data_IF_971876617576
#
_entry.id   IF_971876617576
#
_cell.length_a   1.000
_cell.length_b   1.000
_cell.length_c   1.000
_cell.angle_alpha   90.00
_cell.angle_beta   90.00
_cell.angle_gamma   90.00
#
_symmetry.space_group_name_H-M   'P 1'
#
loop_
_entity.id
_entity.type
_entity.pdbx_description
1 polymer ?
#
# COMPACT_ATOMS: atom_id res chain seq x y z
N UNK A 1 -9.47 34.03 4.56
CA UNK A 1 -8.66 33.51 4.07
C UNK A 1 -8.51 31.88 4.58
N UNK A 2 -8.78 31.60 5.41
CA UNK A 2 -8.93 29.99 6.08
C UNK A 2 -9.54 29.17 5.49
N UNK A 3 -10.46 29.01 5.44
CA UNK A 3 -11.36 28.33 5.02
C UNK A 3 -11.30 27.94 3.78
N UNK A 4 -10.74 28.78 2.34
CA UNK A 4 -10.51 28.31 1.30
C UNK A 4 -8.93 27.92 1.41
N UNK A 5 -8.12 27.87 2.58
CA UNK A 5 -6.75 27.49 2.17
C UNK A 5 -6.60 25.41 3.11
N UNK A 6 -7.57 25.58 4.00
CA UNK A 6 -7.97 24.26 4.50
C UNK A 6 -9.06 23.72 3.59
N UNK A 7 -9.55 23.93 2.89
CA UNK A 7 -10.65 22.84 1.63
C UNK A 7 -9.32 22.83 0.71
N UNK A 8 -9.12 24.11 0.49
CA UNK A 8 -7.42 23.28 -0.72
C UNK A 8 -6.70 22.31 -0.75
N UNK A 9 -6.26 22.59 0.97
CA UNK A 9 -5.05 21.63 0.99
C UNK A 9 -5.53 20.17 1.16
N UNK A 10 -7.18 19.93 1.90
CA UNK A 10 -8.11 19.04 2.48
C UNK A 10 -8.22 17.86 0.54
N UNK A 11 -8.97 18.91 -0.07
CA UNK A 11 -8.89 18.59 -1.74
C UNK A 11 -7.56 17.84 -2.57
N UNK A 12 -6.08 18.53 -1.97
CA UNK A 12 -5.29 18.39 -2.80
C UNK A 12 -5.19 16.99 -2.01
N UNK A 13 -4.88 16.20 -0.85
CA UNK A 13 -4.86 15.39 -0.29
C UNK A 13 -5.93 14.28 -0.37
N UNK A 14 -6.70 14.31 -0.58
CA UNK A 14 -8.03 14.25 -1.13
C UNK A 14 -7.98 13.19 -2.25
N UNK A 15 -7.43 14.00 -3.16
CA UNK A 15 -7.22 13.85 -4.62
C UNK A 15 -5.49 13.18 -4.87
N UNK A 16 -4.68 13.32 -3.63
CA UNK A 16 -3.54 12.47 -3.97
C UNK A 16 -3.51 10.93 -3.53
N UNK A 17 -3.18 10.26 -4.75
CA UNK A 17 -3.44 8.96 -4.81
C UNK A 17 -2.55 8.85 -3.16
N UNK A 18 -3.00 7.16 -2.42
CA UNK A 18 -2.22 7.23 -1.32
C UNK A 18 -0.21 6.79 -1.91
N UNK A 19 -0.11 6.22 -2.57
CA UNK A 19 1.13 6.38 -3.51
C UNK A 19 1.81 7.44 -3.60
N UNK A 20 1.83 8.33 -3.91
CA UNK A 20 2.02 9.53 -4.04
C UNK A 20 2.58 10.62 -2.70
N UNK A 21 1.73 10.04 -1.59
CA UNK A 21 1.76 10.30 -0.51
C UNK A 21 2.95 9.67 0.42
N UNK A 22 3.57 8.15 -0.25
CA UNK A 22 4.64 7.57 0.35
C UNK A 22 6.24 7.96 -0.48
N UNK A 23 5.72 9.10 -1.37
CA UNK A 23 7.18 9.55 -1.98
C UNK A 23 7.49 11.01 -1.23
N UNK A 24 6.74 11.61 -0.26
CA UNK A 24 6.92 12.81 0.40
C UNK A 24 8.20 12.35 1.25
N UNK A 25 8.66 13.05 1.89
CA UNK A 25 9.62 13.19 2.61
C UNK A 25 9.11 13.37 4.12
N UNK A 26 9.18 12.51 5.26
CA UNK A 26 8.48 12.29 6.59
C UNK A 26 8.29 13.93 7.21
N UNK A 27 9.38 14.81 7.26
CA UNK A 27 8.94 15.90 7.53
C UNK A 27 7.53 17.24 6.51
N UNK A 28 7.66 16.51 5.48
CA UNK A 28 6.70 17.53 4.76
C UNK A 28 5.08 16.80 5.20
N UNK A 29 5.19 15.54 5.38
CA UNK A 29 4.05 14.49 5.82
C UNK A 29 3.68 15.23 6.81
N UNK A 30 4.59 15.71 8.25
CA UNK A 30 4.07 15.94 9.49
C UNK A 30 3.85 17.13 9.58
N UNK A 31 3.90 18.48 8.16
CA UNK A 31 3.43 19.59 8.03
C UNK A 31 2.50 19.64 7.69
N UNK A 32 2.08 18.58 6.68
CA UNK A 32 1.05 18.83 6.14
C UNK A 32 -0.68 18.25 7.35
N UNK A 33 -0.17 17.03 7.80
CA UNK A 33 -0.65 16.46 9.20
C UNK A 33 -1.34 17.69 10.02
N UNK A 34 -0.12 18.91 10.46
CA UNK A 34 -0.21 19.15 11.76
C UNK A 34 -1.31 20.38 10.97
N UNK A 35 -1.21 20.66 9.60
CA UNK A 35 -1.98 21.73 9.11
C UNK A 35 -3.39 21.61 9.11
N UNK A 36 -3.89 19.85 8.59
CA UNK A 36 -5.09 19.26 8.37
C UNK A 36 -5.87 19.15 9.89
N UNK A 37 -5.04 18.82 11.07
CA UNK A 37 -5.39 18.81 12.35
C UNK A 37 -5.92 19.99 13.16
N UNK A 38 -4.94 21.21 12.57
CA UNK A 38 -5.56 22.95 12.78
C UNK A 38 -7.00 22.59 12.26
N UNK A 39 -7.59 22.70 10.70
CA UNK A 39 -8.33 22.58 10.07
C UNK A 39 -9.16 21.73 10.59
N UNK A 40 -9.26 20.82 11.09
CA UNK A 40 -10.19 19.63 11.93
C UNK A 40 -10.82 20.78 13.28
N UNK A 41 -9.74 21.55 13.93
CA UNK A 41 -9.92 22.11 15.56
C UNK A 41 -11.00 22.99 15.33
N UNK A 42 -10.33 23.74 14.29
CA UNK A 42 -11.69 24.67 13.57
C UNK A 42 -13.15 24.61 13.40
N UNK A 43 -13.04 23.61 12.16
CA UNK A 43 -14.53 22.76 11.84
C UNK A 43 -15.37 22.76 13.31
N UNK A 44 -14.32 21.65 14.01
CA UNK A 44 -15.40 20.92 15.34
C UNK A 44 -15.96 22.03 16.09
N UNK A 45 -14.83 23.38 16.06
CA UNK A 45 -15.14 24.55 16.93
C UNK A 45 -16.45 25.07 16.54
N UNK A 46 -15.91 25.94 15.44
CA UNK A 46 -17.18 25.86 14.51
C UNK A 46 -18.26 25.36 14.74
N UNK A 47 -18.71 24.13 14.40
CA UNK A 47 -19.73 23.01 15.08
C UNK A 47 -20.65 23.55 16.18
N UNK A 48 -19.47 23.50 17.33
CA UNK A 48 -19.71 23.44 18.35
C UNK A 48 -20.96 24.96 19.05
N UNK A 49 -19.98 26.04 18.20
CA UNK A 49 -20.64 27.75 18.23
C UNK A 49 -21.97 27.54 18.06
N UNK A 50 -22.12 26.47 16.44
CA UNK A 50 -23.46 26.46 15.73
C UNK A 50 -24.55 26.14 16.45
N UNK A 51 -23.97 24.76 16.89
CA UNK A 51 -24.78 23.92 17.99
C UNK A 51 -25.58 24.73 19.29
N UNK A 52 -24.57 26.18 20.03
CA UNK A 52 -25.27 26.72 20.64
C UNK A 52 -26.70 27.57 19.85
N UNK A 53 -26.19 28.13 19.12
CA UNK A 53 -26.88 28.84 18.26
C UNK A 53 -27.92 28.84 18.16
N UNK A 54 -28.04 27.22 17.64
CA UNK A 54 -28.93 26.80 16.96
C UNK A 54 -30.31 26.08 18.40
N UNK A 55 -29.49 25.80 19.92
CA UNK A 55 -30.10 25.79 20.57
C UNK A 55 -30.71 27.11 21.41
N UNK A 56 -30.09 28.20 20.85
CA UNK A 56 -30.65 30.02 21.48
C UNK A 56 -32.01 30.26 20.05
N UNK A 57 -31.98 29.71 19.32
CA UNK A 57 -32.71 30.16 18.26
C UNK A 57 -34.17 29.12 18.43
N UNK A 58 -33.74 28.25 18.93
CA UNK A 58 -35.22 27.13 19.40
C UNK A 58 -35.67 27.84 20.38
N UNK A 59 -35.11 28.20 21.77
CA UNK A 59 -35.57 28.65 22.79
C UNK A 59 -36.52 30.06 22.57
N UNK A 60 -36.01 30.16 21.14
CA UNK A 60 -36.73 32.09 20.89
C UNK A 60 -37.57 31.66 19.48
N UNK A 61 -38.10 30.06 19.44
CA UNK A 61 -39.05 30.26 18.56
C UNK A 61 -38.41 30.63 17.31
N UNK A 62 -37.32 30.75 16.61
CA UNK A 62 -37.05 31.59 15.04
C UNK A 62 -36.84 30.33 14.07
N UNK A 63 -37.74 29.56 13.94
CA UNK A 63 -37.89 28.35 12.96
C UNK A 63 -37.19 28.62 11.81
N UNK A 64 -37.08 29.51 11.28
CA UNK A 64 -36.92 29.67 9.76
C UNK A 64 -34.63 30.10 10.17
N UNK A 65 -34.54 30.60 10.87
CA UNK A 65 -32.81 30.26 11.75
C UNK A 65 -32.38 29.07 11.95
N UNK A 66 -33.24 28.51 12.85
CA UNK A 66 -33.11 27.07 13.07
C UNK A 66 -32.81 26.14 11.81
N UNK A 67 -33.84 26.08 10.78
CA UNK A 67 -33.51 24.92 9.84
C UNK A 67 -32.03 25.42 9.06
N UNK A 68 -31.70 27.38 8.34
CA UNK A 68 -30.84 27.15 7.99
C UNK A 68 -29.57 27.05 8.65
N UNK A 69 -29.58 27.00 10.19
CA UNK A 69 -28.26 26.85 10.88
C UNK A 69 -27.88 25.09 11.01
N UNK A 70 -29.78 24.33 11.05
CA UNK A 70 -29.35 23.11 10.93
C UNK A 70 -28.65 21.96 9.66
N UNK A 71 -28.78 22.87 8.51
CA UNK A 71 -28.37 22.55 7.42
C UNK A 71 -26.47 22.78 6.73
N UNK A 72 -26.51 23.94 7.75
CA UNK A 72 -24.86 24.16 7.96
C UNK A 72 -23.74 23.47 8.53
N UNK A 73 -24.95 23.04 10.01
CA UNK A 73 -24.09 22.51 10.80
C UNK A 73 -24.10 20.59 9.90
N UNK A 74 -24.73 20.36 9.20
CA UNK A 74 -24.97 18.84 8.39
C UNK A 74 -23.81 18.73 7.25
N UNK A 75 -23.86 20.10 6.68
CA UNK A 75 -22.49 20.72 5.64
C UNK A 75 -20.94 20.41 6.24
N UNK A 76 -20.73 21.45 7.51
CA UNK A 76 -20.08 21.13 8.38
C UNK A 76 -19.38 19.85 8.77
N UNK A 77 -20.06 18.61 9.29
CA UNK A 77 -19.96 17.54 9.61
C UNK A 77 -19.51 16.58 8.52
N UNK A 78 -20.26 17.23 6.90
CA UNK A 78 -19.54 16.20 6.12
C UNK A 78 -18.00 16.70 5.82
N UNK A 79 -17.77 17.98 5.83
CA UNK A 79 -16.21 18.81 5.95
C UNK A 79 -15.59 18.20 6.90
N UNK A 80 -15.82 17.82 7.83
CA UNK A 80 -15.09 17.27 9.21
C UNK A 80 -15.31 15.65 8.90
N UNK A 81 -15.80 14.70 8.68
CA UNK A 81 -15.39 13.58 8.44
C UNK A 81 -14.08 13.18 6.84
N UNK A 82 -14.28 14.29 6.24
CA UNK A 82 -13.66 14.51 5.03
C UNK A 82 -12.10 15.12 5.42
N UNK A 83 -11.77 15.79 6.23
CA UNK A 83 -10.92 15.87 6.88
C UNK A 83 -10.32 15.23 7.95
N UNK A 84 -11.00 14.58 8.04
CA UNK A 84 -10.62 13.20 9.57
C UNK A 84 -10.12 11.75 8.56
N UNK A 85 -11.11 11.75 7.36
CA UNK A 85 -10.57 10.38 6.63
C UNK A 85 -8.87 10.84 5.96
N UNK A 86 -9.11 12.13 5.51
CA UNK A 86 -7.52 12.80 5.25
C UNK A 86 -6.46 12.80 6.07
N UNK A 87 -6.23 13.31 7.37
CA UNK A 87 -5.70 13.14 8.18
C UNK A 87 -5.16 11.18 8.70
N UNK A 88 -6.43 10.55 8.28
CA UNK A 88 -5.67 8.97 8.33
C UNK A 88 -5.04 8.88 7.20
N UNK A 89 -5.37 9.20 6.47
CA UNK A 89 -4.63 8.64 5.18
C UNK A 89 -2.83 9.42 5.75
N UNK A 90 -3.09 10.55 5.31
CA UNK A 90 -1.96 11.11 6.01
C UNK A 90 -0.86 10.45 7.24
N UNK A 91 -1.47 10.27 8.50
CA UNK A 91 -1.12 9.58 9.58
C UNK A 91 -0.29 8.01 8.83
N UNK A 92 -1.11 6.93 8.51
CA UNK A 92 -0.64 6.05 7.50
C UNK A 92 0.34 5.91 7.10
N UNK A 93 0.59 7.30 5.81
CA UNK A 93 1.65 7.42 5.07
C UNK A 93 2.85 7.83 5.93
N UNK A 94 2.61 8.61 6.75
CA UNK A 94 3.81 9.37 7.46
C UNK A 94 4.32 8.15 8.18
N UNK A 95 3.73 7.17 8.98
CA UNK A 95 4.13 6.20 9.93
C UNK A 95 4.50 4.85 8.91
N UNK A 96 3.97 5.34 7.39
CA UNK A 96 5.07 3.87 6.99
C UNK A 96 6.03 4.52 6.49
N UNK A 97 6.35 5.54 6.07
CA UNK A 97 7.70 6.77 5.63
C UNK A 97 8.91 6.70 6.72
N UNK A 98 8.42 7.11 8.05
CA UNK A 98 8.89 6.93 9.41
C UNK A 98 9.77 5.44 9.61
N UNK A 99 8.85 4.70 9.24
CA UNK A 99 9.29 2.67 9.37
C UNK A 99 10.86 2.75 8.60
N UNK A 100 10.22 3.22 7.15
CA UNK A 100 11.48 3.10 5.97
C UNK A 100 12.79 3.65 6.07
N UNK A 101 12.30 5.19 6.56
CA UNK A 101 13.46 5.56 6.87
C UNK A 101 14.03 5.54 8.52
N UNK A 102 13.45 4.94 9.70
CA UNK A 102 14.75 4.20 10.61
C UNK A 102 15.14 2.96 9.85
N UNK A 103 14.47 2.06 9.14
CA UNK A 103 15.34 0.98 8.80
C UNK A 103 16.47 1.33 7.88
N UNK A 104 16.09 2.44 7.00
CA UNK A 104 17.59 2.48 6.34
C UNK A 104 18.70 3.40 7.17
N UNK A 105 18.02 3.76 8.15
CA UNK A 105 19.21 4.63 9.44
C UNK A 105 19.86 3.67 9.85
N UNK A 106 19.04 2.74 10.55
CA UNK A 106 19.48 1.40 11.52
C UNK A 106 20.75 0.16 10.58
N UNK A 107 19.75 -0.06 9.39
CA UNK A 107 20.81 -0.90 8.45
C UNK A 107 22.18 -0.09 7.36
N UNK A 108 22.05 1.17 7.78
CA UNK A 108 23.10 1.66 6.86
C UNK A 108 22.96 2.12 5.48
N UNK A 109 22.02 1.15 4.78
CA UNK A 109 21.83 1.33 3.51
C UNK A 109 20.64 0.95 3.33
N UNK A 110 20.08 1.85 1.52
CA UNK A 110 19.01 1.47 1.03
C UNK A 110 19.18 -0.09 0.44
N UNK A 111 20.67 -0.33 -0.03
CA UNK A 111 20.70 -1.62 -0.83
C UNK A 111 20.53 -2.73 0.31
N UNK A 112 20.77 -2.47 1.77
CA UNK A 112 20.47 -3.57 2.79
C UNK A 112 18.83 -4.01 3.26
N UNK A 113 18.15 -2.98 3.10
CA UNK A 113 16.79 -3.01 3.41
C UNK A 113 16.41 -3.89 2.39
N UNK A 114 16.93 -3.32 1.17
CA UNK A 114 16.13 -4.60 -0.23
C UNK A 114 16.26 -5.67 -0.29
N UNK A 115 18.00 -6.23 0.34
CA UNK A 115 18.52 -7.31 1.10
C UNK A 115 17.34 -8.51 1.53
N UNK A 116 17.32 -7.21 2.81
CA UNK A 116 16.75 -8.11 3.75
C UNK A 116 15.04 -8.30 3.40
N UNK A 117 14.33 -7.18 2.49
CA UNK A 117 12.92 -7.45 1.89
C UNK A 117 12.99 -8.52 1.14
N UNK A 118 14.08 -8.75 0.36
CA UNK A 118 13.90 -9.70 -0.92
C UNK A 118 14.39 -11.34 -0.37
N UNK A 119 15.02 -11.34 1.11
CA UNK A 119 15.31 -11.96 1.81
C UNK A 119 14.10 -12.71 2.31
N UNK A 120 13.63 -11.90 2.80
CA UNK A 120 11.54 -12.23 3.29
C UNK A 120 10.93 -12.81 2.40
N UNK A 121 11.03 -12.13 1.27
CA UNK A 121 10.09 -12.69 0.01
C UNK A 121 10.61 -14.17 -0.05
N UNK A 122 11.83 -14.29 -0.33
CA UNK A 122 12.11 -15.87 -0.54
C UNK A 122 11.91 -16.92 0.76
N UNK A 123 12.25 -16.18 1.92
CA UNK A 123 11.39 -17.18 3.09
C UNK A 123 10.18 -17.62 2.56
N UNK A 124 8.90 -16.90 2.63
CA UNK A 124 7.62 -16.48 1.84
C UNK A 124 7.68 -17.47 0.93
N UNK A 125 8.49 -17.85 -0.10
CA UNK A 125 8.55 -18.53 -1.20
C UNK A 125 8.44 -20.04 -0.58
N UNK A 126 9.56 -19.93 0.24
CA UNK A 126 9.85 -21.44 0.85
C UNK A 126 9.34 -22.09 2.21
N UNK A 127 8.37 -21.15 2.56
CA UNK A 127 7.30 -21.83 3.38
C UNK A 127 6.22 -22.10 2.51
N UNK A 128 5.52 -21.31 1.41
CA UNK A 128 4.56 -21.84 0.72
C UNK A 128 5.00 -23.47 0.02
N UNK A 129 5.95 -23.75 -0.53
CA UNK A 129 6.54 -24.50 -1.06
C UNK A 129 6.44 -25.53 0.13
N UNK A 130 7.09 -25.71 1.23
CA UNK A 130 7.02 -26.50 2.19
C UNK A 130 5.40 -27.03 2.65
N UNK A 131 4.44 -25.93 2.63
CA UNK A 131 3.23 -26.15 2.73
C UNK A 131 2.34 -26.96 1.26
N UNK A 132 2.69 -26.74 0.76
CA UNK A 132 2.58 -27.58 -0.60
C UNK A 132 3.12 -29.00 -0.60
N UNK A 133 4.35 -29.26 -0.38
CA UNK A 133 5.10 -30.27 -0.52
C UNK A 133 4.25 -31.26 1.02
N UNK A 134 4.12 -30.54 1.86
CA UNK A 134 3.27 -31.63 2.87
C UNK A 134 1.76 -31.59 2.77
N UNK A 135 0.84 -30.85 1.65
CA UNK A 135 0.19 -31.35 1.57
C UNK A 135 -0.01 -32.57 -0.11
N UNK A 136 1.07 -32.45 -0.81
CA UNK A 136 0.96 -33.02 -2.30
C UNK A 136 1.14 -34.40 -1.62
N UNK A 137 2.47 -34.49 -0.84
CA UNK A 137 2.98 -35.77 -0.49
C UNK A 137 2.30 -36.73 0.69
N UNK A 138 2.45 -37.52 1.26
CA UNK A 138 2.53 -38.62 2.33
C UNK A 138 3.67 -39.05 2.70
N UNK A 139 4.29 -37.65 3.48
CA UNK A 139 6.12 -37.67 3.85
C UNK A 139 5.63 -38.96 5.00
N UNK A 140 6.92 -39.57 4.76
CA UNK A 140 7.63 -40.57 5.92
C UNK A 140 7.45 -39.45 7.58
N UNK A 141 7.71 -39.92 8.48
CA UNK A 141 7.74 -39.50 9.90
C UNK A 141 8.91 -38.99 10.30
N UNK A 142 9.98 -39.12 9.13
CA UNK A 142 11.43 -38.71 9.74
C UNK A 142 11.58 -36.99 8.96
N UNK A 143 11.11 -36.93 7.35
CA UNK A 143 10.87 -36.06 6.33
C UNK A 143 10.03 -34.97 6.75
N UNK A 144 9.03 -35.47 7.44
CA UNK A 144 7.72 -34.69 7.74
C UNK A 144 8.48 -33.43 9.15
N UNK A 145 9.51 -34.53 10.29
CA UNK A 145 10.18 -33.97 11.14
C UNK A 145 10.66 -32.70 10.49
N UNK A 146 12.03 -32.79 9.60
CA UNK A 146 12.96 -31.65 9.06
C UNK A 146 12.10 -30.88 8.56
N UNK A 147 10.84 -31.31 7.60
CA UNK A 147 10.35 -30.34 7.11
C UNK A 147 9.01 -29.03 8.07
N UNK A 148 8.91 -29.58 9.14
CA UNK A 148 8.36 -28.76 10.45
C UNK A 148 9.27 -28.06 11.17
N UNK A 149 10.49 -28.60 11.46
CA UNK A 149 11.90 -28.17 11.91
C UNK A 149 12.00 -26.16 11.30
N UNK A 150 12.01 -26.72 10.11
CA UNK A 150 12.50 -25.98 8.35
C UNK A 150 11.63 -24.89 8.73
N UNK A 151 10.24 -25.18 8.78
CA UNK A 151 9.29 -24.34 9.00
C UNK A 151 9.18 -23.54 10.21
N UNK A 152 9.35 -24.09 11.68
CA UNK A 152 9.74 -23.42 12.86
C UNK A 152 10.59 -22.63 12.82
N UNK A 153 11.93 -22.67 12.38
CA UNK A 153 13.07 -21.85 11.95
C UNK A 153 12.78 -20.66 11.32
N UNK A 154 12.33 -20.63 10.14
CA UNK A 154 11.36 -19.87 9.14
C UNK A 154 10.59 -18.75 9.69
N UNK A 155 9.46 -19.47 10.93
CA UNK A 155 8.87 -18.78 11.31
C UNK A 155 9.45 -18.24 12.74
N UNK A 156 10.17 -18.46 13.26
CA UNK A 156 11.29 -18.16 13.97
C UNK A 156 11.61 -16.45 13.63
N UNK A 157 12.34 -16.56 12.44
CA UNK A 157 13.22 -15.61 11.75
C UNK A 157 12.25 -14.30 11.36
N UNK A 158 10.86 -14.68 10.83
CA UNK A 158 9.85 -13.80 10.67
C UNK A 158 9.20 -13.39 12.14
N UNK A 159 8.92 -14.22 13.26
CA UNK A 159 8.85 -13.19 14.30
C UNK A 159 9.61 -12.85 15.01
N UNK A 160 10.93 -12.96 14.57
CA UNK A 160 11.61 -12.04 15.11
C UNK A 160 11.88 -10.52 14.25
N UNK A 161 11.56 -10.71 12.88
CA UNK A 161 12.00 -9.25 12.06
C UNK A 161 10.35 -8.56 12.21
N UNK A 162 9.23 -8.91 12.68
CA UNK A 162 8.19 -8.65 13.24
C UNK A 162 8.53 -7.84 14.12
N UNK A 163 8.44 -8.25 15.62
CA UNK A 163 9.55 -7.95 16.35
C UNK A 163 10.30 -6.15 16.30
N UNK A 164 11.44 -7.01 15.75
CA UNK A 164 12.33 -5.64 15.15
C UNK A 164 11.56 -4.27 14.35
N UNK A 165 10.94 -4.83 13.56
CA UNK A 165 10.20 -3.73 13.30
C UNK A 165 8.65 -2.75 13.68
N UNK A 166 8.43 -3.79 14.54
CA UNK A 166 7.36 -3.52 15.46
C UNK A 166 8.70 -1.86 16.75
N UNK A 167 9.10 -2.55 17.03
CA UNK A 167 10.58 -1.76 17.85
C UNK A 167 10.92 -0.48 17.11
N UNK A 168 10.96 -0.86 16.01
CA UNK A 168 11.26 0.77 15.30
C UNK A 168 10.08 1.76 14.52
N UNK A 169 8.54 0.68 14.62
CA UNK A 169 7.66 1.72 14.49
C UNK A 169 7.45 3.23 15.77
N UNK A 170 6.98 4.17 15.28
CA UNK A 170 6.80 5.39 15.99
C UNK A 170 5.35 4.66 16.87
N UNK A 171 4.37 4.35 16.17
CA UNK A 171 3.25 3.89 16.58
C UNK A 171 3.32 2.54 16.77
N UNK A 172 3.04 1.70 18.30
CA UNK A 172 3.48 -0.07 17.97
C UNK A 172 1.70 -0.27 18.07
N UNK A 173 0.70 0.57 18.69
CA UNK A 173 -0.62 0.72 18.33
C UNK A 173 -1.06 0.15 16.46
N UNK A 174 -0.52 1.28 15.95
CA UNK A 174 -0.67 1.47 14.46
C UNK A 174 -0.45 0.35 13.57
N UNK A 175 1.23 -0.07 14.26
CA UNK A 175 2.03 -0.92 13.27
C UNK A 175 1.16 -2.58 13.54
N UNK A 176 0.52 -2.90 15.09
CA UNK A 176 -0.15 -3.92 15.13
C UNK A 176 -1.60 -4.03 14.71
N UNK A 177 -2.22 -2.92 14.13
CA UNK A 177 -3.26 -3.13 13.31
C UNK A 177 -3.16 -2.60 12.40
N UNK A 178 -2.01 -2.76 11.47
CA UNK A 178 -2.08 -2.78 9.82
C UNK A 178 -1.10 -4.01 9.43
N UNK A 179 -0.05 -4.19 10.58
CA UNK A 179 0.47 -5.80 10.10
C UNK A 179 0.07 -6.85 11.20
N UNK A 180 -0.95 -6.87 12.07
CA UNK A 180 -1.78 -8.61 12.21
C UNK A 180 -1.40 -9.71 11.66
N UNK A 181 -1.68 -9.81 10.50
CA UNK A 181 -1.74 -10.81 10.01
C UNK A 181 -0.29 -11.35 9.46
N UNK A 182 0.72 -10.51 9.33
CA UNK A 182 2.07 -10.44 9.25
C UNK A 182 2.49 -11.82 10.51
N UNK A 183 2.07 -11.32 11.64
CA UNK A 183 2.16 -12.00 13.11
C UNK A 183 1.45 -13.07 13.27
N UNK A 184 0.14 -13.45 12.35
CA UNK A 184 -0.19 -14.52 12.33
C UNK A 184 -0.10 -15.50 11.70
N UNK A 185 0.66 -15.04 10.35
CA UNK A 185 1.23 -15.53 9.73
C UNK A 185 2.74 -16.86 9.95
N UNK A 186 3.59 -15.58 10.52
CA UNK A 186 4.85 -16.02 11.80
C UNK A 186 4.35 -16.69 12.97
N UNK A 187 3.39 -17.27 13.48
CA UNK A 187 3.54 -18.81 14.37
C UNK A 187 3.50 -19.73 13.88
N UNK A 188 4.29 -20.70 14.57
CA UNK A 188 4.82 -21.88 14.22
C UNK A 188 3.45 -22.72 14.86
N UNK A 189 2.36 -22.77 13.74
CA UNK A 189 1.13 -23.81 14.40
C UNK A 189 1.76 -25.00 14.59
N UNK A 190 2.27 -25.83 13.88
CA UNK A 190 2.46 -27.37 14.20
C UNK A 190 3.45 -27.60 15.21
N UNK A 191 4.07 -26.95 15.37
CA UNK A 191 4.79 -26.56 16.46
C UNK A 191 4.07 -26.73 17.81
N UNK A 192 3.27 -25.92 18.28
CA UNK A 192 2.29 -25.53 18.97
C UNK A 192 1.24 -26.59 19.27
N UNK A 193 0.70 -27.19 18.39
CA UNK A 193 0.28 -28.35 18.12
C UNK A 193 0.44 -29.43 18.97
N UNK A 194 2.16 -30.11 18.29
CA UNK A 194 3.30 -30.89 19.05
C UNK A 194 3.32 -30.41 20.40
N UNK A 195 3.79 -29.49 21.32
CA UNK A 195 3.54 -29.00 23.08
C UNK A 195 2.07 -29.60 23.48
N UNK A 196 1.15 -29.31 22.42
CA UNK A 196 -0.58 -29.77 23.08
C UNK A 196 -0.13 -31.12 23.07
N UNK A 197 0.65 -31.59 22.48
CA UNK A 197 0.44 -33.60 21.90
C UNK A 197 0.80 -34.12 23.17
N UNK A 198 1.31 -33.18 24.06
CA UNK A 198 1.79 -34.07 25.53
C UNK A 198 0.54 -34.03 26.32
N UNK A 199 -0.68 -32.79 25.78
CA UNK A 199 -1.86 -32.78 26.42
C UNK A 199 -2.73 -33.78 25.76
N UNK A 200 -2.49 -34.96 25.13
CA UNK A 200 -3.01 -35.70 24.39
C UNK A 200 -3.78 -36.66 25.46
N UNK A 201 -5.38 -36.84 25.66
CA UNK A 201 -5.97 -38.19 25.77
C UNK A 201 -7.27 -37.85 26.31
N UNK A 202 -7.59 -36.12 25.70
CA UNK A 202 -9.11 -36.02 25.30
C UNK A 202 -9.93 -36.42 24.38
N UNK A 203 -10.39 -37.26 23.60
CA UNK A 203 -11.59 -37.51 22.77
C UNK A 203 -11.48 -37.85 21.25
N UNK A 204 -11.79 -38.36 20.64
CA UNK A 204 -11.77 -38.28 19.12
C UNK A 204 -12.67 -36.95 18.16
N UNK A 205 -13.89 -37.02 19.06
CA UNK A 205 -14.58 -35.61 18.59
C UNK A 205 -13.83 -34.33 18.82
N UNK A 206 -12.84 -34.18 19.51
CA UNK A 206 -12.28 -33.20 19.44
C UNK A 206 -11.17 -32.91 18.60
N UNK A 207 -10.30 -34.28 18.36
CA UNK A 207 -9.17 -34.67 16.58
C UNK A 207 -9.94 -33.93 15.65
N UNK A 208 -11.10 -34.79 15.52
CA UNK A 208 -11.57 -34.25 14.18
C UNK A 208 -12.00 -32.75 13.83
N UNK A 209 -12.19 -31.75 15.39
CA UNK A 209 -12.38 -30.52 15.21
C UNK A 209 -10.91 -30.00 15.00
N UNK A 210 -10.34 -30.18 15.90
CA UNK A 210 -9.13 -29.73 15.64
C UNK A 210 -8.57 -29.96 14.34
N UNK A 211 -8.25 -31.15 13.84
CA UNK A 211 -7.73 -31.31 12.61
C UNK A 211 -8.38 -30.37 11.16
N UNK A 212 -9.68 -30.59 11.79
CA UNK A 212 -10.64 -29.46 10.36
C UNK A 212 -10.15 -28.31 10.89
N UNK A 213 -9.66 -27.34 12.06
CA UNK A 213 -9.42 -26.43 12.60
C UNK A 213 -7.87 -26.11 12.08
N UNK A 214 -7.19 -27.39 11.76
CA UNK A 214 -5.62 -27.17 11.65
C UNK A 214 -5.83 -27.31 10.32
N UNK A 215 -6.84 -27.32 9.67
CA UNK A 215 -6.72 -27.12 7.74
C UNK A 215 -7.19 -25.61 7.70
N UNK A 216 -8.38 -25.12 8.20
CA UNK A 216 -8.59 -24.13 7.91
C UNK A 216 -7.64 -22.71 8.69
N UNK A 217 -7.05 -23.43 9.75
CA UNK A 217 -5.96 -22.45 10.01
C UNK A 217 -4.66 -22.43 8.99
N UNK A 218 -4.34 -23.50 8.32
CA UNK A 218 -3.33 -23.92 7.42
C UNK A 218 -3.85 -22.79 6.09
N UNK A 219 -5.27 -22.86 5.56
CA UNK A 219 -5.78 -22.35 4.75
C UNK A 219 -5.62 -20.52 4.45
N UNK A 220 -6.01 -20.29 5.95
CA UNK A 220 -5.84 -18.63 6.22
C UNK A 220 -4.20 -18.63 6.37
N UNK A 221 -3.76 -19.40 7.12
CA UNK A 221 -2.44 -19.05 6.52
C UNK A 221 -1.42 -18.90 5.47
N UNK A 222 -1.99 -19.77 4.70
CA UNK A 222 -1.86 -19.72 3.25
C UNK A 222 -2.38 -18.66 2.58
N UNK A 223 -3.22 -17.85 2.79
CA UNK A 223 -4.37 -16.58 2.37
C UNK A 223 -3.36 -15.96 3.12
N UNK A 224 -3.10 -15.57 4.59
CA UNK A 224 -2.42 -14.21 4.86
C UNK A 224 -0.35 -14.52 4.32
N UNK A 225 0.17 -15.36 3.94
CA UNK A 225 0.81 -15.09 3.15
C UNK A 225 0.80 -14.49 1.81
N UNK A 226 -0.08 -15.18 1.14
CA UNK A 226 -0.53 -15.19 -0.46
C UNK A 226 -1.02 -13.42 -0.22
N UNK A 227 -1.25 -12.96 0.43
CA UNK A 227 -1.79 -11.74 1.04
C UNK A 227 -0.76 -10.50 1.40
N UNK A 228 0.06 -11.21 2.08
CA UNK A 228 1.14 -10.69 2.53
C UNK A 228 2.63 -10.77 1.34
N UNK A 229 2.54 -11.38 0.69
CA UNK A 229 3.16 -11.93 -0.46
C UNK A 229 2.91 -10.84 -1.96
N UNK A 230 1.85 -10.96 -1.91
CA UNK A 230 0.88 -9.90 -3.06
C UNK A 230 0.89 -8.47 -2.76
N UNK A 231 1.06 -7.99 -1.51
CA UNK A 231 1.00 -7.02 -1.15
C UNK A 231 2.55 -6.75 -1.54
N UNK A 232 3.50 -7.06 -0.93
CA UNK A 232 5.10 -6.69 -1.62
C UNK A 232 5.12 -7.08 -2.93
N UNK A 233 4.24 -7.50 -3.73
CA UNK A 233 4.84 -7.99 -5.47
C UNK A 233 3.80 -6.86 -5.92
N UNK A 234 2.58 -6.28 -5.49
CA UNK A 234 1.68 -5.08 -5.73
C UNK A 234 2.48 -4.26 -5.20
N UNK A 235 3.14 -3.77 -4.35
CA UNK A 235 4.47 -2.97 -4.12
C UNK A 235 5.22 -2.92 -5.74
N UNK A 236 5.91 -3.80 -5.89
CA UNK A 236 6.69 -4.11 -7.08
C UNK A 236 6.10 -3.49 -8.83
N UNK A 237 4.27 -4.27 -9.09
CA UNK A 237 3.66 -4.16 -9.59
C UNK A 237 2.78 -2.45 -9.78
N UNK A 238 3.15 -1.48 -8.85
CA UNK A 238 2.45 -0.28 -8.77
C UNK A 238 3.04 0.93 -9.51
N UNK A 239 3.99 0.62 -10.89
CA UNK A 239 3.89 0.81 -11.55
C UNK A 239 2.53 1.42 -12.45
N UNK A 240 2.25 2.68 -12.86
CA UNK A 240 0.54 3.17 -13.29
C UNK A 240 0.85 2.61 -14.99
N UNK A 241 1.85 1.96 -15.22
CA UNK A 241 1.63 1.30 -16.36
C UNK A 241 0.58 -0.56 -16.20
N UNK A 242 0.33 -0.76 -15.42
CA UNK A 242 -0.39 -1.80 -15.46
C UNK A 242 -1.53 -2.20 -15.27
N UNK A 243 -2.62 -1.26 -14.97
CA UNK A 243 -3.99 -1.39 -14.51
C UNK A 243 -4.66 -0.90 -15.55
N UNK A 244 -4.10 0.18 -16.59
CA UNK A 244 -5.45 0.26 -17.83
C UNK A 244 -4.80 -1.39 -18.76
N UNK A 245 -3.52 -1.90 -19.12
CA UNK A 245 -3.45 -2.77 -19.79
C UNK A 245 -3.83 -4.00 -19.17
N UNK A 246 -3.52 -4.38 -17.72
CA UNK A 246 -4.75 -5.66 -17.00
C UNK A 246 -6.27 -5.47 -17.24
N UNK A 247 -6.20 -4.51 -17.04
CA UNK A 247 -8.47 -4.18 -17.22
C UNK A 247 -8.65 -4.51 -18.70
N UNK A 248 -7.77 -3.88 -19.48
CA UNK A 248 -8.21 -4.44 -20.98
C UNK A 248 -8.02 -5.72 -21.58
N UNK A 249 -6.67 -6.52 -20.95
CA UNK A 249 -6.56 -8.10 -21.12
C UNK A 249 -7.54 -8.85 -20.31
N UNK A 250 -7.92 -8.30 -19.47
CA UNK A 250 -9.43 -8.80 -18.84
C UNK A 250 -10.26 -8.81 -19.26
N UNK A 251 -10.35 -7.65 -19.77
CA UNK A 251 -11.88 -7.68 -21.15
C UNK A 251 -11.58 -8.63 -22.57
N UNK A 252 -10.37 -8.72 -22.79
CA UNK A 252 -9.62 -9.33 -24.41
C UNK A 252 -10.04 -10.88 -23.59
N UNK A 253 -10.27 -11.94 -22.52
CA UNK A 253 -10.05 -12.99 -21.93
C UNK A 253 -11.56 -12.85 -21.88
N UNK A 254 -12.58 -12.32 -21.89
CA UNK A 254 -13.82 -12.89 -21.54
C UNK A 254 -14.50 -12.75 -22.97
N UNK A 255 -14.07 -11.68 -23.57
CA UNK A 255 -14.53 -11.49 -24.86
C UNK A 255 -14.12 -12.87 -25.83
N UNK A 256 -12.93 -12.82 -25.87
CA UNK A 256 -12.20 -14.07 -26.11
C UNK A 256 -12.84 -15.70 -25.63
N UNK A 257 -13.24 -16.03 -24.38
CA UNK A 257 -14.00 -17.12 -24.21
C UNK A 257 -15.20 -17.08 -24.85
N UNK A 258 -15.93 -16.04 -24.48
CA UNK A 258 -17.36 -15.83 -25.35
C UNK A 258 -17.25 -15.78 -26.60
N UNK A 259 -16.06 -15.37 -27.38
CA UNK A 259 -16.26 -15.35 -29.04
C UNK A 259 -15.97 -16.97 -29.11
N UNK A 260 -14.80 -17.65 -28.56
CA UNK A 260 -14.37 -18.79 -28.79
C UNK A 260 -15.48 -19.97 -28.24
N UNK A 261 -16.33 -19.78 -27.42
CA UNK A 261 -17.03 -20.90 -27.16
C UNK A 261 -18.44 -20.72 -27.65
N UNK A 262 -18.50 -19.88 -28.48
CA UNK A 262 -19.66 -19.58 -29.33
C UNK A 262 -19.24 -19.81 -31.35
N UNK A 263 -18.15 -19.27 -31.69
CA UNK A 263 -17.62 -20.03 -32.97
C UNK A 263 -17.07 -21.24 -33.28
N UNK A 264 -16.19 -21.62 -31.99
CA UNK A 264 -16.11 -23.11 -32.18
C UNK A 264 -16.97 -23.70 -31.25
N UNK A 265 -17.71 -23.90 -30.69
CA UNK A 265 -18.72 -24.65 -29.47
C UNK A 265 -18.68 -25.81 -29.48
N UNK A 266 -18.24 -26.61 -30.51
CA UNK A 266 -18.73 -27.99 -30.90
C UNK A 266 -16.99 -28.96 -30.81
N UNK A 267 -16.34 -27.89 -30.38
CA UNK A 267 -14.50 -28.72 -30.48
C UNK A 267 -14.00 -29.18 -29.07
N UNK A 268 -13.54 -29.68 -29.18
CA UNK A 268 -13.04 -30.36 -28.09
C UNK A 268 -12.04 -29.28 -26.96
N UNK A 269 -12.84 -28.88 -25.72
CA UNK A 269 -11.90 -27.83 -24.91
C UNK A 269 -12.31 -26.62 -25.47
N UNK A 270 -13.76 -26.50 -25.63
CA UNK A 270 -13.55 -24.75 -26.02
C UNK A 270 -15.58 -25.07 -26.08
N UNK A 271 -16.00 -26.11 -25.71
CA UNK A 271 -17.61 -26.01 -25.76
C UNK A 271 -18.64 -25.26 -25.28
N UNK A 272 -17.99 -24.80 -23.58
CA UNK A 272 -18.54 -24.16 -22.95
C UNK A 272 -18.06 -22.56 -22.26
N UNK A 273 -18.56 -21.43 -21.85
CA UNK A 273 -17.88 -20.18 -21.83
C UNK A 273 -16.56 -20.64 -20.52
N UNK A 274 -16.68 -21.41 -19.96
CA UNK A 274 -15.50 -22.04 -19.07
C UNK A 274 -14.53 -22.12 -19.59
N UNK A 275 -14.83 -23.45 -20.16
CA UNK A 275 -13.29 -23.75 -21.52
C UNK A 275 -13.23 -22.89 -22.41
N UNK A 276 -13.71 -22.18 -23.06
CA UNK A 276 -13.21 -21.09 -23.82
C UNK A 276 -12.38 -19.24 -22.40
N UNK A 277 -12.95 -19.20 -21.68
CA UNK A 277 -12.21 -18.38 -20.94
C UNK A 277 -10.83 -19.35 -20.58
N UNK A 278 -11.11 -20.68 -20.23
CA UNK A 278 -9.54 -21.31 -19.95
C UNK A 278 -8.54 -21.01 -20.93
N UNK A 279 -9.13 -21.43 -22.35
CA UNK A 279 -8.51 -21.41 -23.81
C UNK A 279 -7.85 -20.10 -23.42
N UNK A 280 -8.75 -19.03 -23.35
CA UNK A 280 -8.10 -17.15 -23.40
C UNK A 280 -7.11 -17.11 -22.78
N UNK A 281 -7.58 -17.42 -21.03
CA UNK A 281 -6.16 -17.16 -20.48
C UNK A 281 -5.23 -17.99 -20.96
N UNK A 282 -4.85 -19.16 -21.03
CA UNK A 282 -3.63 -20.08 -21.48
C UNK A 282 -3.00 -19.27 -22.67
N UNK A 283 -4.05 -18.96 -23.87
CA UNK A 283 -3.36 -17.86 -24.77
C UNK A 283 -2.87 -16.91 -24.38
N UNK A 284 -3.01 -16.18 -23.73
CA UNK A 284 -2.67 -14.86 -23.17
C UNK A 284 -1.24 -15.25 -22.39
N UNK A 285 -1.06 -16.22 -21.80
CA UNK A 285 -0.14 -16.62 -20.35
C UNK A 285 0.91 -17.13 -20.88
N UNK A 286 1.01 -18.48 -21.92
CA UNK A 286 1.52 -18.88 -22.32
C UNK A 286 1.65 -18.86 -24.08
N UNK A 287 0.57 -18.89 -24.80
CA UNK A 287 0.55 -18.63 -26.20
C UNK A 287 -0.67 -20.05 -26.37
N UNK A 288 -1.05 -20.71 -25.84
CA UNK A 288 -1.64 -21.78 -25.67
C UNK A 288 -1.22 -23.35 -25.29
N UNK A 289 -2.03 -24.14 -25.19
CA UNK A 289 -1.61 -25.63 -25.17
C UNK A 289 -2.22 -26.31 -26.36
N UNK A 290 -1.20 -27.30 -27.08
CA UNK A 290 -1.42 -27.84 -28.29
C UNK A 290 -2.57 -29.10 -28.02
N UNK A 291 -3.05 -29.20 -27.12
CA UNK A 291 -4.62 -30.33 -26.22
C UNK A 291 -5.00 -29.78 -26.25
N UNK A 292 -5.12 -28.37 -26.15
CA UNK A 292 -6.85 -27.26 -26.70
C UNK A 292 -7.25 -27.39 -27.87
N UNK A 293 -8.09 -27.65 -28.56
CA UNK A 293 -8.62 -27.25 -29.68
C UNK A 293 -8.31 -25.89 -30.57
N UNK A 294 -7.17 -25.50 -31.61
CA UNK A 294 -6.75 -24.15 -31.88
C UNK A 294 -7.89 -23.51 -33.32
N UNK A 295 -8.38 -22.35 -32.74
CA UNK A 295 -9.62 -22.12 -33.43
C UNK A 295 -9.43 -22.20 -35.06
N UNK A 296 -10.16 -22.41 -35.60
CA UNK A 296 -10.57 -22.65 -37.10
C UNK A 296 -10.97 -21.28 -38.25
N UNK A 297 -11.79 -21.09 -37.09
CA UNK A 297 -12.81 -20.25 -37.78
C UNK A 297 -11.96 -18.62 -37.83
N UNK A 298 -12.51 -17.51 -38.93
CA UNK A 298 -11.84 -16.52 -38.96
C UNK A 298 -12.22 -15.49 -38.22
N UNK A 299 -13.20 -15.74 -37.26
CA UNK A 299 -13.97 -14.79 -36.30
C UNK A 299 -12.85 -15.53 -34.79
N UNK A 300 -12.39 -16.32 -34.53
CA UNK A 300 -11.89 -17.35 -33.71
C UNK A 300 -9.96 -16.58 -33.77
N UNK A 301 -9.48 -16.69 -35.15
CA UNK A 301 -8.34 -16.57 -35.64
C UNK A 301 -7.88 -15.79 -35.07
N UNK A 302 -9.11 -14.54 -35.49
CA UNK A 302 -8.57 -12.96 -35.06
C UNK A 302 -8.39 -12.64 -33.80
N UNK A 303 -9.40 -13.10 -32.89
CA UNK A 303 -9.39 -13.45 -31.33
C UNK A 303 -8.00 -13.81 -30.84
N UNK A 304 -7.77 -14.93 -31.57
CA UNK A 304 -6.31 -15.01 -30.76
C UNK A 304 -5.23 -14.44 -31.52
N UNK A 305 -4.87 -13.86 -32.41
CA UNK A 305 -3.77 -13.20 -32.94
C UNK A 305 -3.72 -11.99 -31.70
N UNK A 306 -5.13 -11.38 -31.73
CA UNK A 306 -5.07 -10.43 -30.45
C UNK A 306 -4.82 -10.86 -29.03
N UNK A 307 -5.39 -11.91 -28.29
CA UNK A 307 -4.77 -12.71 -27.19
C UNK A 307 -3.58 -12.60 -27.14
N UNK A 308 -2.79 -13.40 -28.31
CA UNK A 308 -1.22 -13.43 -28.27
C UNK A 308 -0.65 -11.82 -28.17
N UNK A 309 -0.91 -11.35 -28.82
CA UNK A 309 -0.34 -9.77 -29.03
C UNK A 309 0.00 -9.20 -27.69
N UNK A 310 -1.56 -9.06 -27.26
CA UNK A 310 -1.35 -8.51 -25.32
C UNK A 310 -0.92 -9.41 -23.98
N UNK A 311 -0.93 -10.66 -24.75
CA UNK A 311 0.19 -11.98 -23.61
C UNK A 311 1.26 -11.28 -23.97
N UNK A 312 2.06 -10.96 -25.05
CA UNK A 312 3.57 -10.90 -25.47
C UNK A 312 3.60 -9.33 -24.81
N UNK A 313 2.88 -8.15 -24.34
CA UNK A 313 2.92 -7.25 -24.31
C UNK A 313 2.75 -7.29 -22.59
N UNK A 314 1.99 -7.87 -22.35
CA UNK A 314 1.33 -7.81 -20.85
C UNK A 314 2.96 -8.80 -19.99
N UNK A 315 3.16 -9.96 -20.83
CA UNK A 315 4.59 -10.20 -20.29
C UNK A 315 5.73 -9.76 -20.08
N UNK A 316 5.62 -8.73 -21.26
CA UNK A 316 7.03 -8.04 -21.25
C UNK A 316 6.98 -6.72 -20.22
N UNK A 317 5.79 -6.20 -20.25
CA UNK A 317 5.89 -5.20 -18.97
C UNK A 317 6.10 -5.96 -17.61
N UNK A 318 5.53 -7.04 -17.57
CA UNK A 318 5.27 -7.51 -16.32
C UNK A 318 6.93 -7.32 -15.80
N UNK A 319 7.99 -8.12 -16.37
CA UNK A 319 9.48 -8.35 -16.32
C UNK A 319 9.85 -7.21 -16.62
N UNK A 320 9.90 -6.08 -17.51
CA UNK A 320 10.33 -4.56 -17.40
C UNK A 320 9.44 -3.95 -16.18
N UNK A 321 8.86 -4.17 -15.13
CA UNK A 321 8.43 -3.96 -13.97
C UNK A 321 9.00 -4.78 -12.80
N UNK A 322 9.13 -6.07 -13.14
CA UNK A 322 10.27 -6.96 -12.04
C UNK A 322 11.59 -6.39 -12.38
N UNK A 323 11.71 -6.33 -13.61
CA UNK A 323 13.39 -5.88 -14.17
C UNK A 323 13.61 -4.34 -13.13
N UNK A 324 12.81 -3.02 -13.14
CA UNK A 324 12.87 -2.12 -12.99
C UNK A 324 13.08 -1.94 -11.06
N UNK A 325 12.46 -3.20 -10.77
CA UNK A 325 12.55 -3.18 -8.95
C UNK A 325 13.96 -3.61 -8.86
N UNK A 326 14.26 -4.69 -9.54
CA UNK A 326 15.45 -5.35 -9.73
C UNK A 326 17.05 -4.43 -9.88
N UNK A 327 16.50 -3.22 -10.56
CA UNK A 327 17.26 -2.09 -11.07
C UNK A 327 17.43 -0.90 -10.66
N UNK A 328 16.08 -1.26 -10.31
CA UNK A 328 15.87 0.69 -9.33
C UNK A 328 16.06 0.92 -8.43
N UNK A 329 17.73 0.91 -8.07
CA UNK A 329 18.33 1.87 -7.20
C UNK A 329 18.98 3.01 -7.75
N UNK A 330 19.13 3.14 -8.90
CA UNK A 330 19.88 4.53 -9.55
C UNK A 330 18.85 5.83 -9.79
N UNK A 331 17.67 5.49 -9.48
CA UNK A 331 16.49 6.79 -9.83
C UNK A 331 17.03 6.98 -8.31
N UNK A 332 16.31 6.29 -7.32
CA UNK A 332 16.69 6.78 -6.05
C UNK A 332 17.55 7.44 -5.01
N UNK A 333 18.74 7.24 -6.13
CA UNK A 333 20.15 8.28 -6.05
C UNK A 333 19.49 9.43 -6.14
N UNK A 334 19.15 9.97 -7.51
CA UNK A 334 18.63 11.00 -8.44
C UNK A 334 17.73 11.68 -7.49
N UNK A 335 16.55 11.30 -7.02
CA UNK A 335 16.18 11.57 -6.46
C UNK A 335 16.43 12.19 -4.76
N UNK A 336 17.58 11.27 -4.29
CA UNK A 336 17.62 12.22 -2.73
C UNK A 336 18.77 13.43 -3.17
N UNK A 337 19.80 13.38 -4.57
CA UNK A 337 19.84 13.68 -4.65
C UNK A 337 19.59 15.56 -5.05
N UNK A 338 18.65 15.55 -5.69
CA UNK A 338 17.64 16.65 -6.10
C UNK A 338 17.17 17.08 -4.69
N UNK A 339 16.84 16.18 -3.51
CA UNK A 339 16.20 16.58 -2.15
C UNK A 339 17.35 17.48 -1.94
N UNK A 340 18.26 17.04 -1.54
CA UNK A 340 20.05 17.66 -1.13
C UNK A 340 20.20 18.81 -2.03
N UNK A 341 20.16 18.73 -3.23
CA UNK A 341 19.76 20.33 -4.06
C UNK A 341 18.86 21.26 -3.59
N UNK A 342 17.55 20.72 -3.51
CA UNK A 342 16.54 21.52 -2.94
C UNK A 342 16.81 22.37 -1.40
N UNK A 343 17.16 21.40 -0.26
CA UNK A 343 17.64 21.96 0.51
C UNK A 343 18.93 22.92 0.79
N UNK A 344 19.40 22.70 -0.51
CA UNK A 344 20.94 23.61 -0.55
C UNK A 344 20.12 24.70 -0.66
N UNK A 345 19.44 24.63 -1.87
CA UNK A 345 18.96 26.35 -2.29
C UNK A 345 17.99 26.73 -1.16
N UNK A 346 17.35 26.30 -0.47
CA UNK A 346 16.35 27.03 1.07
C UNK A 346 17.71 27.66 1.92
N UNK A 347 19.16 26.98 1.82
CA UNK A 347 19.96 27.44 2.94
C UNK A 347 20.76 28.56 1.96
N UNK A 348 20.68 28.90 0.61
CA UNK A 348 21.23 29.79 0.15
C UNK A 348 20.35 30.56 0.19
N UNK A 349 19.11 30.75 -0.07
CA UNK A 349 17.60 31.66 -0.31
C UNK A 349 18.06 32.68 1.15
N UNK A 350 18.26 31.98 2.54
CA UNK A 350 17.91 32.27 3.72
C UNK A 350 19.38 32.92 3.79
N UNK A 351 20.71 32.88 3.23
CA UNK A 351 21.36 33.39 3.30
C UNK A 351 21.47 34.85 2.62
N UNK A 352 21.19 34.85 1.49
CA UNK A 352 21.02 35.82 0.49
C UNK A 352 19.86 37.17 1.14
N UNK A 353 18.77 36.64 1.67
CA UNK A 353 18.14 37.88 2.60
C UNK A 353 19.07 37.74 3.95
N UNK A 354 19.52 37.01 4.61
CA UNK A 354 20.65 37.91 5.69
C UNK A 354 21.39 38.46 5.40
N UNK A 355 22.52 38.35 4.15
CA UNK A 355 23.45 39.20 3.81
C UNK A 355 22.53 40.51 3.12
N UNK A 356 21.30 40.59 2.23
CA UNK A 356 20.60 41.42 2.03
C UNK A 356 20.56 42.48 3.38
N UNK A 357 19.84 41.91 4.38
CA UNK A 357 19.58 42.55 5.47
C UNK A 357 20.63 43.40 6.60
N UNK A 358 21.91 43.14 6.38
CA UNK A 358 23.10 43.25 6.79
C UNK A 358 23.92 44.16 5.81
N UNK A 359 23.19 44.18 4.58
CA UNK A 359 23.88 45.23 3.59
C UNK A 359 22.31 46.49 3.73
N UNK A 360 21.48 46.57 4.36
CA UNK A 360 20.10 47.59 4.25
C UNK A 360 20.49 47.96 5.46
N UNK A 361 21.30 47.51 6.57
CA UNK A 361 21.63 48.22 8.49
C UNK A 361 22.64 48.45 7.80
N UNK A 362 23.62 48.70 6.76
CA UNK A 362 24.89 49.31 6.75
C UNK A 362 24.99 50.62 5.61
N UNK A 363 23.31 50.83 5.10
CA UNK A 363 23.46 52.12 4.31
C UNK A 363 23.85 53.40 5.84
N UNK A 364 24.68 53.83 5.19
CA UNK A 364 24.83 55.30 6.29
C UNK A 364 23.66 55.83 6.79
N UNK A 365 22.90 56.35 7.31
CA UNK A 365 21.91 57.55 7.42
C UNK A 365 22.33 58.81 6.47
N UNK A 366 21.63 59.78 5.62
CA UNK A 366 22.26 60.80 5.19
C UNK A 366 22.62 62.10 6.30
N UNK A 367 24.13 62.48 5.75
CA UNK A 367 24.66 62.90 6.59
C UNK A 367 24.14 64.73 6.89
N UNK A 368 24.07 65.24 8.32
CA UNK A 368 22.70 66.16 8.26
C UNK A 368 23.55 66.96 8.02
N UNK A 369 22.73 68.80 7.81
CA UNK A 369 23.12 69.86 6.90
C UNK A 369 24.13 70.34 7.88
N UNK A 370 25.55 70.37 6.93
CA UNK A 370 26.23 71.05 7.58
C UNK A 370 25.77 72.83 7.79
N UNK A 371 25.79 73.08 9.59
CA UNK A 371 25.57 73.94 9.87
C UNK A 371 26.59 75.39 10.09
N UNK A 372 26.90 76.20 8.58
CA UNK A 372 27.54 77.17 8.41
C UNK A 372 26.81 78.07 9.49
N UNK A 373 27.95 77.92 10.82
CA UNK A 373 27.08 79.31 11.37
C UNK A 373 28.78 80.45 11.16
N UNK A 374 28.23 81.84 10.44
CA UNK A 374 29.16 83.00 10.94
C UNK A 374 30.60 83.31 9.98
N UNK A 375 30.54 83.76 9.19
CA UNK A 375 31.38 84.73 9.62
C UNK A 375 30.72 86.49 8.14
#
# INVERSE_FOLDING_TARGET
>A
MTDTAIRQATDIIAQARHEALLDLPSAVLTRMRDEAATGRAALAERIARMGTDLADARAEGRWGDMRRTREQILGLHEDLEEVQESLRRLENARQEVLLRERLVTRLGSVRRVRILEGTIVALIVAVMAILWVESAYPLTSGEANALVIADTLICGVFLGEFFWRMRLADSKAWYWRRYWLDFVASLPLAGVLRLGRVARLARAARIARLARAARVLRALRALAFFSRGFDKIAAIFRLQVFSRPLAFTAGLLLVGGLVISRAEGDAEGVGNFWEGLWWSFTTVVVGGYGDIHNPVTGLGQIITVLLVIFGIILTGALTAGLASVLLGDDNAGIERAQVVTLERIDQMDARMERIEQLLADRQPQPEPPATEAGS
#
